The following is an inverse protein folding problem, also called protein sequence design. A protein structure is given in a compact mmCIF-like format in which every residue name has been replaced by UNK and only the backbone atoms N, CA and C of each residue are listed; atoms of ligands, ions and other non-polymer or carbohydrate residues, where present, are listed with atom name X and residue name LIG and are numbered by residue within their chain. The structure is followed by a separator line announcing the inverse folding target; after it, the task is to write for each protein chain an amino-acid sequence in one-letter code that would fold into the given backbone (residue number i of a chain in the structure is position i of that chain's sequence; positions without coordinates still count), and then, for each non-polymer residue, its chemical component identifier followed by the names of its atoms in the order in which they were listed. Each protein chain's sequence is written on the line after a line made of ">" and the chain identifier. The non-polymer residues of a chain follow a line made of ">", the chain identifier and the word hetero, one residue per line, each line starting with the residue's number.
data_IF_241908224254
#
_entry.id   IF_241908224254
#
_cell.length_a   1.000
_cell.length_b   1.000
_cell.length_c   1.000
_cell.angle_alpha   90.00
_cell.angle_beta   90.00
_cell.angle_gamma   90.00
#
_symmetry.space_group_name_H-M   'P 1'
#
loop_
_entity.id
_entity.type
_entity.pdbx_description
1 polymer ?
#
# COMPACT_ATOMS: atom_id res chain seq x y z
N UNK A 1 5.93 72.62 29.02
CA UNK A 1 6.66 71.91 29.57
C UNK A 1 8.02 72.58 29.78
N UNK A 2 8.04 72.75 31.23
CA UNK A 2 9.83 73.36 31.30
C UNK A 2 10.77 72.51 31.17
N UNK A 3 12.04 72.74 30.57
CA UNK A 3 13.25 71.48 30.38
C UNK A 3 13.73 71.19 31.79
N UNK A 4 13.44 71.33 32.87
CA UNK A 4 13.26 70.50 34.16
C UNK A 4 12.72 69.59 33.67
N UNK A 5 11.30 69.49 33.59
CA UNK A 5 10.26 68.54 33.35
C UNK A 5 10.20 67.41 32.13
N UNK A 6 11.18 68.14 31.36
CA UNK A 6 11.71 67.08 29.95
C UNK A 6 13.00 66.25 30.48
N UNK A 7 13.90 66.69 31.48
CA UNK A 7 15.31 66.29 31.85
C UNK A 7 14.95 65.03 32.90
N UNK A 8 13.43 65.52 33.44
CA UNK A 8 13.11 64.37 34.43
C UNK A 8 12.79 63.10 34.20
N UNK A 9 11.91 63.59 32.83
CA UNK A 9 11.28 62.63 32.38
C UNK A 9 12.23 61.62 31.56
N UNK A 10 12.97 61.72 30.74
CA UNK A 10 14.20 62.01 30.22
C UNK A 10 15.57 60.70 31.60
N UNK A 11 15.32 61.08 32.30
CA UNK A 11 16.12 60.41 33.56
C UNK A 11 15.46 59.20 34.29
N UNK A 12 13.70 59.74 34.19
CA UNK A 12 12.61 58.30 34.69
C UNK A 12 13.21 57.34 33.66
N UNK A 13 12.71 57.51 32.03
CA UNK A 13 12.91 56.30 30.97
C UNK A 13 14.42 55.85 30.89
N UNK A 14 15.40 56.58 31.14
CA UNK A 14 17.00 56.22 31.14
C UNK A 14 17.04 54.61 32.24
N UNK A 15 16.58 54.97 33.24
CA UNK A 15 16.22 54.45 34.70
C UNK A 15 15.91 52.72 34.46
N UNK A 16 14.73 53.54 33.28
CA UNK A 16 13.39 52.46 33.56
C UNK A 16 14.04 51.46 32.16
N UNK A 17 15.01 51.77 31.55
CA UNK A 17 15.15 51.28 29.96
C UNK A 17 16.54 50.73 30.55
N UNK A 18 17.59 50.78 31.70
CA UNK A 18 18.66 50.44 32.43
C UNK A 18 17.66 49.17 33.01
N UNK A 19 16.75 49.46 34.33
CA UNK A 19 16.23 48.22 34.57
C UNK A 19 15.70 47.39 33.77
N UNK A 20 14.99 47.17 32.48
CA UNK A 20 14.58 46.59 31.62
C UNK A 20 15.75 45.46 31.14
N UNK A 21 17.15 46.70 30.69
CA UNK A 21 18.40 45.83 30.34
C UNK A 21 18.67 44.67 30.85
N UNK A 22 18.24 44.74 32.29
CA UNK A 22 19.50 43.85 33.76
C UNK A 22 17.93 42.45 33.43
N UNK A 23 17.22 43.02 33.68
CA UNK A 23 15.80 42.19 33.37
C UNK A 23 16.28 40.82 32.21
N UNK A 24 16.32 41.34 31.21
CA UNK A 24 16.64 41.00 29.70
C UNK A 24 17.62 39.60 30.15
N UNK A 25 18.67 40.70 30.82
CA UNK A 25 20.55 39.85 30.77
C UNK A 25 19.99 38.44 32.06
N UNK A 26 19.13 38.79 33.13
CA UNK A 26 18.47 37.43 33.93
C UNK A 26 17.90 36.78 33.34
N UNK A 27 16.78 37.23 32.43
CA UNK A 27 15.83 35.84 31.52
C UNK A 27 16.84 34.92 30.86
N UNK A 28 17.77 35.72 30.14
CA UNK A 28 18.88 35.04 29.12
C UNK A 28 19.26 34.15 29.96
N UNK A 29 19.88 34.26 31.20
CA UNK A 29 20.89 33.72 31.97
C UNK A 29 20.25 32.50 32.57
N UNK A 30 18.84 32.86 33.08
CA UNK A 30 18.06 31.71 33.75
C UNK A 30 17.58 30.72 32.38
N UNK A 31 17.44 30.97 30.82
CA UNK A 31 17.16 30.55 29.86
C UNK A 31 18.48 29.49 29.40
N UNK A 32 19.54 30.34 29.39
CA UNK A 32 20.81 29.29 29.59
C UNK A 32 20.82 28.24 30.58
N UNK A 33 20.51 28.58 31.80
CA UNK A 33 20.64 27.53 32.33
C UNK A 33 19.80 26.24 31.90
N UNK A 34 18.10 26.76 32.36
CA UNK A 34 17.31 25.88 31.89
C UNK A 34 17.60 25.23 30.88
N UNK A 35 18.31 25.64 29.69
CA UNK A 35 18.35 24.66 28.40
C UNK A 35 19.85 23.64 28.81
N UNK A 36 20.58 23.88 29.73
CA UNK A 36 21.85 23.33 30.35
C UNK A 36 21.06 22.13 30.82
N UNK A 37 20.20 22.32 31.96
CA UNK A 37 19.44 21.18 32.92
C UNK A 37 18.67 20.14 31.85
N UNK A 38 18.18 20.98 30.50
CA UNK A 38 17.25 19.92 29.47
C UNK A 38 18.28 19.22 28.64
N UNK A 39 19.24 19.43 28.52
CA UNK A 39 20.33 18.65 27.90
C UNK A 39 20.99 17.51 28.65
N UNK A 40 20.49 18.01 29.92
CA UNK A 40 21.50 16.91 31.04
C UNK A 40 20.48 15.65 30.96
N UNK A 41 19.30 15.86 31.37
CA UNK A 41 17.70 15.48 31.81
C UNK A 41 17.73 14.32 30.28
N UNK A 42 18.02 14.83 28.66
CA UNK A 42 17.38 14.32 27.62
C UNK A 42 18.95 13.44 27.67
N UNK A 43 20.34 13.55 28.19
CA UNK A 43 21.23 12.46 27.52
C UNK A 43 21.15 11.44 28.99
N UNK A 44 20.28 11.64 30.04
CA UNK A 44 19.97 10.41 31.35
C UNK A 44 18.76 9.93 30.64
N UNK A 45 17.39 10.23 30.04
CA UNK A 45 16.63 9.45 29.18
C UNK A 45 17.03 8.56 28.14
N UNK A 46 18.55 9.25 27.48
CA UNK A 46 18.91 8.45 26.18
C UNK A 46 19.66 7.16 26.82
N UNK A 47 20.04 7.71 27.82
CA UNK A 47 20.91 6.14 28.61
C UNK A 47 20.15 5.63 29.01
N UNK A 48 19.72 5.15 29.39
CA UNK A 48 17.59 4.69 30.31
C UNK A 48 17.56 3.82 28.83
N UNK A 49 17.53 4.21 27.87
CA UNK A 49 16.84 3.87 26.48
C UNK A 49 17.75 2.70 25.61
N UNK A 50 19.26 3.42 26.38
CA UNK A 50 20.19 2.46 25.47
C UNK A 50 20.56 1.04 26.30
N UNK A 51 20.33 0.80 27.21
CA UNK A 51 20.24 -0.42 27.94
C UNK A 51 19.24 -1.89 27.38
N UNK A 52 19.97 -2.49 27.10
CA UNK A 52 18.82 -4.19 26.10
C UNK A 52 17.86 -4.07 26.64
N UNK A 53 16.76 -3.67 25.04
CA UNK A 53 15.09 -3.63 25.86
C UNK A 53 14.69 -5.32 25.32
N UNK A 54 13.94 -5.36 26.15
CA UNK A 54 13.00 -6.14 25.59
C UNK A 54 11.59 -6.25 25.09
N UNK A 55 11.10 -6.96 24.28
CA UNK A 55 10.08 -6.58 23.21
C UNK A 55 8.67 -7.23 24.36
N UNK A 56 7.41 -6.84 24.13
CA UNK A 56 6.04 -7.27 24.49
C UNK A 56 5.34 -6.27 23.94
N UNK A 57 3.77 -7.22 24.16
CA UNK A 57 3.08 -6.74 23.69
C UNK A 57 2.02 -5.69 24.71
N UNK A 58 1.71 -4.23 24.88
CA UNK A 58 0.65 -3.73 25.78
C UNK A 58 -0.60 -4.44 25.52
N UNK A 59 -0.90 -4.66 27.02
CA UNK A 59 -2.78 -5.12 26.82
C UNK A 59 -3.43 -3.98 27.39
N UNK A 60 -3.62 -3.34 28.48
CA UNK A 60 -4.49 -2.49 29.04
C UNK A 60 -3.50 -2.16 30.08
N UNK A 61 -4.05 -0.29 30.16
CA UNK A 61 -3.71 -0.22 31.54
C UNK A 61 -4.79 -0.15 32.45
N UNK A 62 -3.98 -0.75 33.73
CA UNK A 62 -5.28 -0.18 34.66
C UNK A 62 -5.07 0.76 35.69
N UNK A 63 -3.55 1.51 35.61
CA UNK A 63 -4.03 3.25 36.30
C UNK A 63 -2.81 4.35 35.19
N UNK A 64 -2.72 5.22 36.06
CA UNK A 64 -1.94 6.45 35.17
C UNK A 64 -0.45 6.21 35.09
N UNK A 65 -0.02 5.16 36.10
CA UNK A 65 1.36 4.91 36.16
C UNK A 65 1.39 3.15 35.73
N UNK A 66 0.85 2.08 35.43
CA UNK A 66 0.65 1.09 35.61
C UNK A 66 -0.40 0.23 34.75
N UNK A 67 0.69 -0.71 33.48
CA UNK A 67 -0.04 -1.33 32.22
C UNK A 67 0.09 -2.91 32.86
N UNK A 68 -0.32 -3.49 32.11
CA UNK A 68 -0.21 -4.65 31.76
C UNK A 68 0.72 -5.01 30.33
N UNK A 69 1.61 -5.58 30.32
CA UNK A 69 2.17 -5.74 28.74
C UNK A 69 2.52 -7.76 29.48
N UNK A 70 2.33 -8.12 27.90
CA UNK A 70 2.60 -10.04 27.71
C UNK A 70 4.10 -9.55 27.47
N UNK A 71 5.02 -10.48 27.91
CA UNK A 71 6.36 -10.41 26.94
C UNK A 71 6.08 -11.34 25.92
N UNK A 72 7.32 -11.82 25.25
CA UNK A 72 7.17 -12.48 24.23
C UNK A 72 7.44 -13.72 24.73
N UNK A 73 7.76 -14.10 26.03
CA UNK A 73 7.62 -15.53 26.77
C UNK A 73 6.20 -15.80 27.40
N UNK A 74 5.39 -14.94 26.97
CA UNK A 74 4.34 -15.09 27.17
C UNK A 74 3.83 -15.23 28.61
N UNK A 75 4.36 -14.99 29.47
CA UNK A 75 4.45 -14.31 30.88
C UNK A 75 3.94 -12.64 30.88
N UNK A 76 2.68 -12.11 31.20
CA UNK A 76 2.16 -11.27 31.92
C UNK A 76 3.05 -10.30 33.03
N UNK A 77 3.34 -9.13 32.75
CA UNK A 77 3.95 -8.50 33.68
C UNK A 77 3.32 -7.46 33.85
N UNK A 78 2.73 -6.95 34.87
CA UNK A 78 2.95 -5.35 35.88
C UNK A 78 4.08 -4.59 35.92
N UNK A 79 3.82 -3.50 34.65
CA UNK A 79 4.64 -2.78 34.40
C UNK A 79 4.34 -1.03 34.52
N UNK A 80 5.47 -1.08 35.18
CA UNK A 80 5.34 1.19 35.11
C UNK A 80 5.74 1.66 33.97
N UNK A 81 4.74 2.34 33.94
CA UNK A 81 4.76 3.49 32.41
C UNK A 81 5.46 4.25 33.08
N UNK A 82 7.00 5.04 32.14
CA UNK A 82 7.64 6.09 32.26
C UNK A 82 6.68 6.98 31.81
N UNK A 83 6.89 7.95 32.74
CA UNK A 83 6.29 9.92 32.28
C UNK A 83 6.79 10.20 31.46
N UNK A 84 7.47 9.99 30.34
CA UNK A 84 8.23 10.11 29.57
C UNK A 84 7.60 9.66 27.79
N UNK A 85 6.74 8.89 28.03
CA UNK A 85 5.59 8.51 27.54
C UNK A 85 4.37 9.37 27.13
N UNK A 86 4.03 9.26 25.74
CA UNK A 86 2.87 9.75 25.71
C UNK A 86 1.81 8.78 25.59
N UNK A 87 1.08 8.50 26.37
CA UNK A 87 0.01 7.61 26.87
C UNK A 87 -1.38 7.60 25.61
N UNK A 88 -1.33 8.76 25.04
CA UNK A 88 -2.46 9.03 23.97
C UNK A 88 -2.09 7.62 22.89
N UNK A 89 -0.76 8.07 22.72
CA UNK A 89 -0.53 6.44 21.15
C UNK A 89 -0.43 5.14 22.26
N UNK A 90 -0.51 5.00 23.31
CA UNK A 90 -0.84 3.36 23.87
C UNK A 90 -1.95 2.97 23.33
N UNK A 91 -1.87 2.37 21.91
CA UNK A 91 -2.90 1.49 21.80
C UNK A 91 -2.71 -0.08 22.65
N UNK A 92 -4.21 -0.65 23.17
CA UNK A 92 -3.77 -2.00 23.29
C UNK A 92 -3.33 -2.48 21.96
N UNK A 93 -2.68 -3.79 22.32
CA UNK A 93 -1.75 -4.34 21.37
C UNK A 93 -0.55 -4.02 20.61
N UNK A 94 -0.28 -2.36 21.24
CA UNK A 94 1.16 -2.27 20.81
C UNK A 94 2.11 -2.74 21.10
N UNK A 95 3.01 -2.92 20.18
CA UNK A 95 4.37 -3.60 20.57
C UNK A 95 5.24 -2.13 21.47
N UNK A 96 5.79 -2.56 22.95
CA UNK A 96 6.23 -1.73 23.68
C UNK A 96 7.89 -2.37 23.92
N UNK A 97 9.12 -1.84 24.10
CA UNK A 97 9.87 -1.68 24.46
C UNK A 97 9.95 -1.93 26.11
N UNK A 98 10.15 -3.04 26.83
CA UNK A 98 10.57 -2.82 27.84
C UNK A 98 12.14 -2.71 28.70
N UNK A 99 12.09 -2.42 29.29
CA UNK A 99 13.67 -2.34 29.93
C UNK A 99 13.80 -4.08 31.07
N UNK A 100 15.02 -4.17 30.54
CA UNK A 100 15.42 -5.98 31.11
C UNK A 100 15.39 -6.21 32.44
N UNK A 101 15.59 -5.46 33.30
CA UNK A 101 15.42 -5.52 35.21
C UNK A 101 14.50 -4.82 35.60
N UNK A 102 14.08 -3.86 35.36
CA UNK A 102 12.86 -3.01 35.46
C UNK A 102 11.50 -3.34 35.25
N UNK A 103 11.39 -4.76 33.93
CA UNK A 103 10.33 -4.69 33.04
C UNK A 103 9.37 -3.15 33.11
N UNK A 104 10.01 -1.89 33.39
CA UNK A 104 9.52 -0.27 32.78
C UNK A 104 9.17 -0.59 31.61
N UNK A 105 8.16 0.10 31.24
CA UNK A 105 7.70 0.47 29.63
C UNK A 105 8.84 1.86 29.08
N UNK A 106 9.69 1.70 28.59
CA UNK A 106 10.96 2.88 28.19
C UNK A 106 10.04 3.16 26.46
N UNK A 107 9.97 2.42 26.08
CA UNK A 107 9.36 2.92 24.41
C UNK A 107 8.35 2.55 23.94
N UNK A 108 8.04 2.88 22.69
CA UNK A 108 6.51 2.15 22.23
C UNK A 108 7.30 2.17 20.66
N UNK A 109 7.27 0.43 20.19
CA UNK A 109 7.93 0.34 18.72
C UNK A 109 6.91 0.64 17.91
N UNK A 110 7.44 0.99 16.84
CA UNK A 110 6.57 0.89 15.60
C UNK A 110 6.06 -0.40 15.68
N UNK A 111 4.80 -1.16 15.70
CA UNK A 111 4.04 -2.04 15.31
C UNK A 111 5.09 -3.02 13.94
N UNK A 112 5.45 -4.21 14.44
CA UNK A 112 6.00 -4.45 13.49
C UNK A 112 5.37 -5.20 12.61
N UNK A 113 5.28 -4.34 11.40
CA UNK A 113 4.73 -4.93 9.76
C UNK A 113 5.23 -6.00 9.73
N UNK A 114 4.94 -7.16 9.81
CA UNK A 114 5.26 -8.52 8.99
C UNK A 114 5.73 -8.42 7.93
N UNK A 115 6.74 -8.60 7.77
CA UNK A 115 7.81 -8.92 6.62
C UNK A 115 7.18 -9.38 5.57
N UNK A 116 6.10 -10.54 5.47
CA UNK A 116 5.39 -10.44 4.26
C UNK A 116 4.28 -9.13 3.59
N UNK A 117 4.42 -8.26 4.34
CA UNK A 117 3.72 -6.88 4.11
C UNK A 117 4.76 -5.95 3.23
N UNK A 118 4.60 -6.57 1.53
CA UNK A 118 5.64 -5.33 1.36
C UNK A 118 5.29 -3.94 1.02
N UNK A 119 5.63 -3.11 1.79
CA UNK A 119 5.56 -1.70 1.44
C UNK A 119 6.09 -1.48 0.27
N UNK A 120 5.88 -1.12 -1.13
CA UNK A 120 6.69 -0.60 -1.99
C UNK A 120 6.63 0.66 -1.40
N UNK A 121 7.75 1.14 -1.25
CA UNK A 121 8.13 2.93 -0.93
C UNK A 121 8.16 3.42 -2.26
N UNK A 122 8.50 5.05 -1.96
CA UNK A 122 7.77 5.94 -3.24
C UNK A 122 9.12 5.01 -4.34
N UNK A 123 10.54 4.75 -3.91
CA UNK A 123 11.32 4.23 -4.80
C UNK A 123 10.86 2.91 -5.83
N UNK A 124 10.41 1.97 -5.60
CA UNK A 124 9.79 0.81 -6.04
C UNK A 124 8.69 0.97 -6.85
N UNK A 125 8.38 1.79 -6.89
CA UNK A 125 7.26 2.53 -8.48
C UNK A 125 7.38 1.54 -9.70
N UNK A 126 6.47 0.45 -10.05
CA UNK A 126 6.34 0.04 -10.95
C UNK A 126 6.53 1.22 -12.50
N UNK A 127 7.27 0.91 -13.08
CA UNK A 127 8.14 1.79 -14.40
C UNK A 127 6.90 1.47 -15.84
N UNK A 128 5.57 0.76 -15.66
CA UNK A 128 4.59 0.95 -16.42
C UNK A 128 3.64 2.04 -16.56
N UNK A 129 3.45 2.38 -17.95
CA UNK A 129 2.39 3.38 -17.92
C UNK A 129 1.39 3.26 -19.05
N UNK A 130 0.44 3.77 -19.06
CA UNK A 130 -0.61 3.95 -20.28
C UNK A 130 -0.12 3.40 -21.48
N UNK A 131 0.82 4.05 -21.85
CA UNK A 131 1.18 3.74 -23.35
C UNK A 131 1.81 2.66 -23.48
N UNK A 132 1.99 1.58 -22.68
CA UNK A 132 2.91 0.35 -22.67
C UNK A 132 1.48 -0.60 -22.43
N UNK A 133 0.63 -0.41 -22.25
CA UNK A 133 -0.61 -1.25 -22.55
C UNK A 133 -1.60 -0.70 -24.10
N UNK A 134 -1.63 -1.87 -24.75
CA UNK A 134 -2.67 -1.83 -26.26
C UNK A 134 -3.84 -1.76 -25.29
N UNK A 135 -5.02 -0.68 -26.43
CA UNK A 135 -5.99 -1.13 -26.45
C UNK A 135 -7.02 -1.13 -24.88
N UNK A 136 -7.86 -1.50 -24.89
CA UNK A 136 -8.97 -1.29 -23.27
C UNK A 136 -9.28 0.17 -23.21
N UNK A 137 -9.75 1.04 -24.36
CA UNK A 137 -9.90 2.50 -23.53
C UNK A 137 -10.89 2.60 -23.21
N UNK A 138 -12.09 1.70 -22.76
CA UNK A 138 -13.20 1.81 -22.07
C UNK A 138 -12.60 1.90 -20.96
N UNK A 139 -12.17 0.38 -20.62
CA UNK A 139 -11.44 0.00 -18.97
C UNK A 139 -10.06 0.75 -18.65
N UNK A 140 -9.49 1.56 -19.06
CA UNK A 140 -8.74 2.58 -19.07
C UNK A 140 -9.84 4.16 -18.22
N UNK A 141 -10.74 4.34 -18.87
CA UNK A 141 -11.31 5.28 -18.58
C UNK A 141 -12.10 5.26 -17.75
N UNK A 142 -12.92 4.29 -17.41
CA UNK A 142 -13.67 3.75 -15.96
C UNK A 142 -12.54 3.81 -15.14
N UNK A 143 -11.39 3.17 -15.01
CA UNK A 143 -10.42 3.26 -13.58
C UNK A 143 -9.86 4.50 -13.57
N UNK A 144 -9.34 5.37 -14.57
CA UNK A 144 -9.19 6.90 -14.24
C UNK A 144 -10.27 7.74 -13.93
N UNK A 145 -11.18 7.23 -13.93
CA UNK A 145 -12.36 8.10 -13.34
C UNK A 145 -12.78 7.38 -12.21
N UNK A 146 -12.25 6.03 -11.31
CA UNK A 146 -12.69 5.55 -10.10
C UNK A 146 -11.55 6.45 -9.42
N UNK A 147 -9.97 6.27 -9.92
CA UNK A 147 -9.03 6.41 -8.96
C UNK A 147 -8.40 7.39 -9.38
N UNK A 148 -8.45 8.12 -10.23
CA UNK A 148 -7.34 9.48 -10.72
C UNK A 148 -8.87 10.69 -10.59
N UNK A 149 -9.83 10.91 -10.58
CA UNK A 149 -11.01 11.96 -10.66
C UNK A 149 -10.99 12.13 -8.95
N UNK A 150 -11.15 11.27 -8.64
CA UNK A 150 -11.55 11.53 -6.78
C UNK A 150 -10.19 11.87 -5.92
N UNK A 151 -8.83 11.88 -6.84
CA UNK A 151 -7.60 11.88 -6.20
C UNK A 151 -7.49 13.77 -6.69
N UNK A 152 -7.39 13.79 -7.91
CA UNK A 152 -7.30 15.62 -8.61
C UNK A 152 -8.55 16.32 -7.93
N UNK A 153 -9.77 15.98 -8.23
CA UNK A 153 -10.92 17.02 -8.05
C UNK A 153 -11.89 16.81 -7.21
N UNK A 154 -11.32 16.53 -6.10
CA UNK A 154 -12.19 16.18 -4.71
C UNK A 154 -13.55 16.87 -4.74
N UNK A 155 -13.02 18.69 -4.74
CA UNK A 155 -14.31 19.31 -4.81
C UNK A 155 -15.51 19.71 -5.68
N UNK A 156 -15.53 18.60 -6.76
CA UNK A 156 -16.12 18.56 -7.29
C UNK A 156 -17.42 17.23 -7.11
N UNK A 157 -16.84 16.36 -6.64
CA UNK A 157 -17.34 15.73 -5.74
C UNK A 157 -18.74 16.12 -4.57
N UNK A 158 -17.69 17.08 -4.01
CA UNK A 158 -18.40 17.71 -2.62
C UNK A 158 -19.40 18.67 -3.07
N UNK A 159 -18.98 19.45 -4.16
CA UNK A 159 -19.90 20.32 -4.82
C UNK A 159 -21.59 19.83 -5.23
N UNK A 160 -21.59 18.47 -5.79
CA UNK A 160 -22.50 17.42 -6.46
C UNK A 160 -23.03 17.09 -5.16
N UNK A 161 -22.34 16.38 -4.01
CA UNK A 161 -22.97 15.75 -3.52
C UNK A 161 -22.86 14.66 -3.39
N UNK A 162 -21.81 13.66 -4.40
CA UNK A 162 -22.21 12.40 -4.61
C UNK A 162 -20.45 11.77 -3.84
N UNK A 163 -20.95 10.71 -2.89
CA UNK A 163 -19.75 10.41 -2.49
C UNK A 163 -18.78 9.45 -3.96
N UNK A 164 -17.62 9.82 -3.47
CA UNK A 164 -16.24 9.17 -4.68
C UNK A 164 -16.72 7.96 -4.81
N UNK A 165 -16.55 6.61 -5.53
CA UNK A 165 -16.20 4.81 -5.48
C UNK A 165 -15.57 4.49 -4.64
N UNK A 166 -15.72 3.89 -3.24
CA UNK A 166 -14.63 3.11 -2.47
C UNK A 166 -14.28 2.15 -2.89
N UNK A 167 -14.43 1.50 -4.16
CA UNK A 167 -13.86 0.27 -5.13
C UNK A 167 -14.39 -0.41 -5.87
N UNK A 168 -12.85 -0.49 -6.74
CA UNK A 168 -13.09 -0.94 -7.99
C UNK A 168 -12.84 -2.67 -8.19
N UNK A 169 -13.60 -3.60 -8.95
CA UNK A 169 -13.45 -4.95 -9.09
C UNK A 169 -12.93 -5.26 -10.80
N UNK A 170 -12.02 -5.11 -11.03
CA UNK A 170 -11.13 -5.88 -12.07
C UNK A 170 -11.54 -7.69 -12.61
N UNK A 171 -12.47 -8.22 -13.27
CA UNK A 171 -12.13 -9.48 -13.33
C UNK A 171 -12.64 -9.83 -15.08
N UNK A 172 -12.50 -10.79 -15.33
CA UNK A 172 -12.03 -11.10 -16.69
C UNK A 172 -11.21 -12.52 -17.08
N UNK A 173 -10.66 -13.55 -18.28
CA UNK A 173 -9.83 -14.23 -18.33
C UNK A 173 -8.29 -13.61 -17.83
N UNK A 174 -7.56 -14.69 -17.60
CA UNK A 174 -6.15 -14.12 -17.05
C UNK A 174 -5.62 -13.92 -18.48
N UNK A 175 -4.22 -13.41 -17.85
CA UNK A 175 -3.71 -12.37 -19.51
C UNK A 175 -4.14 -11.43 -20.00
N UNK A 176 -5.37 -10.91 -19.58
CA UNK A 176 -5.75 -9.47 -20.47
C UNK A 176 -5.13 -8.26 -19.79
N UNK A 177 -3.95 -8.44 -19.09
CA UNK A 177 -3.17 -6.96 -18.40
C UNK A 177 -3.81 -6.35 -17.63
N UNK A 178 -4.98 -7.21 -16.89
CA UNK A 178 -5.15 -6.51 -15.23
C UNK A 178 -4.04 -5.59 -14.48
N UNK A 179 -3.46 -6.70 -13.83
CA UNK A 179 -2.48 -6.40 -13.35
C UNK A 179 -1.39 -5.45 -13.67
N UNK A 180 -0.96 -5.26 -14.91
CA UNK A 180 -0.45 -4.06 -15.98
C UNK A 180 -1.07 -2.89 -15.53
N UNK A 181 -2.70 -3.10 -16.08
CA UNK A 181 -3.56 -1.51 -15.97
C UNK A 181 -3.53 -0.79 -14.54
N UNK A 182 -3.31 -1.99 -12.95
CA UNK A 182 -3.36 -1.31 -11.88
C UNK A 182 -2.01 -0.74 -11.65
N UNK A 183 -0.79 -1.55 -12.22
CA UNK A 183 0.40 -0.66 -12.49
C UNK A 183 0.87 0.57 -13.35
N UNK A 184 0.16 0.75 -13.81
CA UNK A 184 0.33 2.18 -14.77
C UNK A 184 -0.64 2.90 -13.69
N UNK A 185 -1.74 2.60 -13.44
CA UNK A 185 -2.36 3.60 -12.63
C UNK A 185 -1.63 4.63 -11.46
N UNK A 186 -0.65 2.75 -10.66
CA UNK A 186 -0.54 3.64 -9.68
C UNK A 186 0.76 4.36 -9.93
N UNK A 187 1.82 4.58 -10.91
CA UNK A 187 2.75 4.84 -11.36
C UNK A 187 1.97 6.42 -11.94
N UNK A 188 0.86 6.75 -12.58
CA UNK A 188 0.45 7.99 -12.44
C UNK A 188 0.00 8.60 -11.42
N UNK A 189 -0.71 7.82 -10.12
CA UNK A 189 -0.73 8.58 -8.81
C UNK A 189 0.39 9.15 -8.31
N UNK A 190 0.06 9.76 -7.39
CA UNK A 190 1.15 9.80 -6.46
C UNK A 190 0.79 9.72 -4.80
N UNK A 191 0.02 8.30 -5.21
CA UNK A 191 -0.55 7.99 -4.30
C UNK A 191 0.20 6.85 -3.73
N UNK A 192 0.12 6.25 -2.51
CA UNK A 192 1.04 5.16 -2.08
C UNK A 192 0.78 3.97 -2.22
N UNK A 193 1.35 2.94 -2.71
CA UNK A 193 0.49 1.74 -3.83
C UNK A 193 1.49 0.76 -2.62
N UNK A 194 0.73 -0.26 -2.00
CA UNK A 194 0.21 -1.43 -1.21
C UNK A 194 0.02 -2.22 -2.25
N UNK A 195 0.83 -3.39 -2.65
CA UNK A 195 0.54 -4.66 -3.17
C UNK A 195 0.14 -5.93 -2.23
N UNK A 196 -0.93 -6.88 -2.30
CA UNK A 196 -1.25 -7.80 -1.61
C UNK A 196 -1.18 -9.03 -1.98
N UNK A 197 -0.47 -10.29 -2.06
CA UNK A 197 -1.28 -11.44 -3.01
C UNK A 197 -2.68 -11.89 -1.61
N UNK A 198 -3.78 -11.92 -1.87
CA UNK A 198 -5.24 -12.61 -1.83
C UNK A 198 -4.30 -13.92 -1.08
N UNK A 199 -3.66 -14.83 -1.76
CA UNK A 199 -3.03 -16.13 -1.14
C UNK A 199 -1.83 -15.96 0.23
N UNK A 200 -1.88 -14.50 0.33
CA UNK A 200 -0.74 -14.45 1.59
C UNK A 200 -1.27 -14.02 2.71
N UNK A 201 -2.85 -13.49 2.89
CA UNK A 201 -3.33 -14.28 3.90
C UNK A 201 -4.12 -15.47 4.56
N UNK A 202 -3.67 -16.39 3.33
CA UNK A 202 -3.91 -17.85 3.70
C UNK A 202 -2.46 -18.28 4.74
N UNK A 203 -2.53 -18.11 6.08
CA UNK A 203 -1.71 -18.65 6.88
C UNK A 203 -1.75 -20.68 7.84
N UNK A 204 -0.80 -21.13 7.69
CA UNK A 204 -1.05 -21.72 8.79
C UNK A 204 -1.24 -22.22 10.14
N UNK A 205 -1.25 -20.81 10.62
CA UNK A 205 -1.53 -20.49 12.54
C UNK A 205 -2.65 -19.84 12.11
N UNK A 206 -3.92 -20.48 13.16
CA UNK A 206 -5.11 -19.32 13.27
C UNK A 206 -4.96 -18.44 13.79
N UNK A 207 -5.14 -16.99 13.39
CA UNK A 207 -5.68 -15.93 13.62
C UNK A 207 -4.64 -15.23 13.25
N UNK A 208 -3.26 -15.39 12.01
CA UNK A 208 -2.85 -14.80 12.05
C UNK A 208 -3.19 -13.84 10.51
N UNK A 209 -3.63 -14.54 9.78
CA UNK A 209 -4.67 -13.99 8.44
C UNK A 209 -5.30 -12.69 8.91
N UNK A 210 -6.23 -12.67 9.93
CA UNK A 210 -7.14 -11.62 10.14
C UNK A 210 -6.14 -10.62 10.66
N UNK A 211 -5.55 -10.76 11.51
CA UNK A 211 -4.11 -9.65 11.69
C UNK A 211 -3.44 -8.98 11.08
N UNK A 212 -3.17 -9.72 10.09
CA UNK A 212 -2.39 -9.06 8.63
C UNK A 212 -2.94 -8.48 7.53
N UNK A 213 -4.57 -8.81 7.61
CA UNK A 213 -5.59 -7.35 7.24
C UNK A 213 -5.68 -6.56 7.98
N UNK A 214 -5.77 -6.45 9.25
CA UNK A 214 -5.99 -5.20 10.12
C UNK A 214 -4.59 -4.10 9.85
N UNK A 215 -3.19 -5.06 9.81
CA UNK A 215 -1.93 -4.29 9.58
C UNK A 215 -1.70 -3.39 8.62
N UNK A 216 -2.35 -4.24 7.46
CA UNK A 216 -2.53 -3.91 6.19
C UNK A 216 -3.46 -2.49 5.62
N UNK A 217 -4.65 -2.43 6.76
CA UNK A 217 -5.42 -1.76 6.48
C UNK A 217 -5.04 -0.33 7.31
N UNK A 218 -4.13 -0.93 8.49
CA UNK A 218 -3.63 0.57 9.68
C UNK A 218 -2.29 1.05 8.47
N UNK A 219 -1.76 0.27 7.92
CA UNK A 219 -0.55 1.30 7.03
C UNK A 219 -1.10 1.83 6.33
N UNK A 220 -1.89 1.44 5.19
CA UNK A 220 -2.81 1.79 4.11
C UNK A 220 -3.33 3.32 4.86
N UNK A 221 -3.75 3.39 6.03
CA UNK A 221 -4.70 4.87 6.55
C UNK A 221 -3.29 5.68 7.53
N UNK A 222 -1.82 5.16 7.71
CA UNK A 222 -0.94 5.98 8.07
C UNK A 222 -0.10 6.67 7.00
N UNK A 223 -0.18 6.00 5.69
CA UNK A 223 0.23 6.42 4.34
C UNK A 223 -0.99 7.07 3.50
N UNK A 224 -1.96 7.60 4.11
CA UNK A 224 -2.88 8.33 2.91
C UNK A 224 -2.37 9.81 2.67
N UNK A 225 -2.62 9.54 1.20
CA UNK A 225 -3.71 9.39 0.27
C UNK A 225 -2.57 7.59 -0.20
N UNK A 226 -3.46 6.02 -0.38
CA UNK A 226 -3.23 5.44 -0.34
C UNK A 226 -4.21 4.37 -1.64
N UNK A 227 -3.23 3.21 -2.01
CA UNK A 227 -3.96 2.74 -3.22
C UNK A 227 -3.58 1.36 -2.68
N UNK A 228 -4.61 0.08 -1.92
CA UNK A 228 -4.48 -0.83 -1.57
C UNK A 228 -4.52 -1.95 -2.87
N UNK A 229 -4.22 -2.82 -3.29
CA UNK A 229 -4.61 -3.74 -4.82
C UNK A 229 -3.96 -5.00 -3.91
N UNK A 230 -5.35 -5.69 -4.05
CA UNK A 230 -5.18 -7.05 -3.47
C UNK A 230 -5.20 -8.01 -4.96
N UNK A 231 -4.14 -9.00 -5.54
CA UNK A 231 -4.19 -9.85 -6.46
C UNK A 231 -4.56 -10.90 -5.95
N UNK A 232 -5.63 -11.96 -6.96
CA UNK A 232 -6.10 -13.17 -6.45
C UNK A 232 -7.00 -13.26 -5.41
N UNK A 233 -7.78 -12.13 -5.08
CA UNK A 233 -8.92 -12.60 -3.99
C UNK A 233 -9.67 -13.49 -4.01
N UNK A 234 -9.56 -14.06 -5.39
CA UNK A 234 -10.49 -14.92 -5.18
C UNK A 234 -9.91 -16.38 -4.67
N UNK A 235 -9.06 -16.26 -3.83
CA UNK A 235 -8.37 -17.56 -3.06
C UNK A 235 -9.23 -16.95 -1.59
N UNK A 236 -9.30 -16.27 -1.50
CA UNK A 236 -10.09 -15.91 0.02
C UNK A 236 -11.47 -15.68 0.11
N UNK A 237 -12.21 -15.38 -1.48
CA UNK A 237 -13.13 -15.02 -1.45
C UNK A 237 -14.15 -16.00 -1.97
N UNK A 238 -14.16 -17.44 -1.91
CA UNK A 238 -14.47 -18.37 -2.28
C UNK A 238 -16.30 -18.14 -1.75
N UNK A 239 -17.02 -18.74 -2.39
CA UNK A 239 -19.07 -18.68 -1.86
C UNK A 239 -19.05 -19.90 -0.96
N UNK A 240 -19.55 -19.29 0.01
CA UNK A 240 -19.81 -20.34 1.42
C UNK A 240 -20.83 -21.56 0.79
N UNK A 241 -20.01 -22.70 0.78
CA UNK A 241 -20.43 -23.80 0.21
C UNK A 241 -20.19 -24.49 1.30
N UNK A 242 -20.64 -25.31 2.12
CA UNK A 242 -20.73 -25.86 3.38
C UNK A 242 -19.23 -26.06 4.18
N UNK A 243 -18.04 -25.46 4.63
CA UNK A 243 -17.17 -25.36 5.21
C UNK A 243 -17.12 -26.67 6.28
N UNK A 244 -16.86 -27.70 6.10
CA UNK A 244 -16.68 -28.70 6.54
C UNK A 244 -15.22 -28.80 7.36
N UNK A 245 -14.47 -28.29 6.76
CA UNK A 245 -12.82 -28.39 6.85
C UNK A 245 -12.27 -27.19 8.13
N UNK A 246 -11.75 -27.20 8.79
CA UNK A 246 -11.24 -26.39 9.72
C UNK A 246 -10.19 -25.08 9.29
N UNK A 247 -9.54 -25.75 7.73
CA UNK A 247 -9.07 -24.57 6.76
C UNK A 247 -10.50 -23.25 5.95
N UNK A 248 -11.41 -23.99 5.54
CA UNK A 248 -12.44 -22.79 5.39
C UNK A 248 -12.86 -22.36 6.21
N UNK A 249 -13.02 -22.42 7.37
CA UNK A 249 -13.34 -21.78 8.81
C UNK A 249 -12.64 -20.48 9.09
N UNK A 250 -11.53 -20.42 8.75
CA UNK A 250 -10.59 -19.60 8.74
C UNK A 250 -10.47 -18.62 7.61
N UNK A 251 -9.93 -18.95 6.25
CA UNK A 251 -10.81 -18.59 5.33
C UNK A 251 -11.81 -17.57 5.21
N UNK A 252 -13.03 -17.82 5.89
CA UNK A 252 -13.97 -17.00 6.18
C UNK A 252 -14.17 -16.00 7.25
N UNK A 253 -13.12 -15.97 8.36
CA UNK A 253 -12.79 -15.27 8.76
C UNK A 253 -12.05 -14.17 8.88
N UNK A 254 -10.90 -14.05 7.88
CA UNK A 254 -10.19 -13.63 7.00
C UNK A 254 -11.13 -12.45 6.25
N UNK A 255 -11.89 -13.38 5.43
CA UNK A 255 -12.85 -12.44 4.20
C UNK A 255 -14.06 -11.64 5.00
N UNK A 256 -14.82 -11.82 6.72
CA UNK A 256 -15.16 -10.86 7.29
C UNK A 256 -14.25 -9.93 8.15
N UNK A 257 -13.43 -10.49 8.22
CA UNK A 257 -12.24 -8.86 8.89
C UNK A 257 -12.29 -8.02 7.91
N UNK A 258 -11.80 -8.65 6.65
CA UNK A 258 -11.87 -7.65 5.16
C UNK A 258 -12.97 -7.07 5.22
N UNK A 259 -14.49 -7.40 5.29
CA UNK A 259 -15.35 -6.65 4.70
C UNK A 259 -15.91 -5.41 5.92
N UNK A 260 -15.17 -6.02 7.44
CA UNK A 260 -15.41 -5.24 8.40
C UNK A 260 -14.28 -4.13 8.34
N UNK A 261 -12.75 -4.42 7.99
CA UNK A 261 -12.01 -3.26 7.40
C UNK A 261 -12.47 -2.25 6.23
N UNK A 262 -13.42 -2.56 4.92
CA UNK A 262 -13.65 -2.04 4.04
C UNK A 262 -14.69 -1.09 4.71
N UNK A 263 -16.15 -1.64 5.10
CA UNK A 263 -16.91 -0.73 6.02
C UNK A 263 -16.40 0.31 7.27
N UNK A 264 -15.67 0.05 7.83
CA UNK A 264 -15.23 1.07 8.75
C UNK A 264 -14.63 1.84 8.37
N UNK A 265 -13.75 2.14 7.12
CA UNK A 265 -13.30 3.26 6.44
C UNK A 265 -14.10 4.16 6.66
N UNK A 266 -14.35 5.31 7.72
CA UNK A 266 -14.94 6.28 7.54
C UNK A 266 -14.61 7.54 6.44
N UNK A 267 -16.56 8.01 6.14
CA UNK A 267 -15.97 8.97 4.71
C UNK A 267 -14.56 10.46 4.59
N UNK A 268 -13.97 10.69 5.16
CA UNK A 268 -13.26 11.67 5.58
C UNK A 268 -11.73 11.65 4.96
N UNK A 269 -11.34 10.49 5.13
CA UNK A 269 -9.96 9.61 4.62
C UNK A 269 -9.91 9.07 2.69
N UNK A 270 -8.99 10.14 2.74
CA UNK A 270 -8.77 9.68 1.15
C UNK A 270 -7.78 8.03 0.87
N UNK A 271 -8.35 7.51 1.52
CA UNK A 271 -7.44 5.69 1.21
C UNK A 271 -8.78 5.03 0.51
N UNK A 272 -8.57 5.37 -0.78
CA UNK A 272 -8.89 4.50 -1.87
C UNK A 272 -8.54 2.98 -2.19
N UNK A 273 -9.58 2.39 -1.85
CA UNK A 273 -9.44 0.73 -1.91
C UNK A 273 -9.75 0.11 -3.31
N UNK A 274 -8.77 0.30 -3.93
CA UNK A 274 -8.70 0.06 -5.25
C UNK A 274 -8.59 -1.62 -5.15
N UNK A 275 -9.90 -2.46 -4.41
CA UNK A 275 -9.39 -3.99 -4.49
C UNK A 275 -9.92 -4.39 -5.28
N UNK A 276 -8.95 -5.54 -5.69
CA UNK A 276 -9.92 -7.17 -6.43
C UNK A 276 -9.16 -7.45 -7.49
N UNK A 277 -8.20 -7.76 -7.83
CA UNK A 277 -8.07 -8.19 -9.30
C UNK A 277 -8.96 -9.68 -9.17
N UNK A 278 -10.32 -10.48 -9.71
CA UNK A 278 -10.67 -11.45 -10.11
C UNK A 278 -10.53 -11.98 -11.38
N UNK A 279 -10.19 -13.06 -11.40
CA UNK A 279 -9.92 -14.21 -12.20
C UNK A 279 -11.46 -14.59 -12.58
N UNK A 280 -12.14 -15.17 -11.79
CA UNK A 280 -14.01 -14.94 -12.07
C UNK A 280 -14.65 -14.42 -11.40
N UNK A 281 -16.32 -13.95 -11.73
CA UNK A 281 -16.62 -13.33 -10.97
C UNK A 281 -17.79 -14.37 -10.08
N UNK A 282 -18.02 -15.28 -10.68
CA UNK A 282 -18.97 -16.05 -10.80
C UNK A 282 -18.95 -16.96 -9.35
N UNK A 283 -17.17 -16.96 -8.61
CA UNK A 283 -16.88 -17.36 -7.37
C UNK A 283 -17.10 -16.65 -6.00
N UNK A 284 -17.93 -15.58 -6.39
CA UNK A 284 -17.74 -14.21 -5.47
C UNK A 284 -18.69 -14.60 -4.32
N UNK A 285 -18.68 -14.22 -2.71
CA UNK A 285 -19.33 -13.65 -1.86
C UNK A 285 -19.74 -12.72 -3.03
N UNK A 286 -21.48 -12.87 -2.84
CA UNK A 286 -22.24 -11.63 -2.99
C UNK A 286 -22.36 -10.64 -2.27
N UNK A 287 -21.65 -10.81 -0.74
CA UNK A 287 -21.28 -9.69 0.40
C UNK A 287 -20.76 -8.94 -0.32
N UNK A 288 -19.32 -9.09 -1.24
CA UNK A 288 -18.19 -8.23 -1.25
C UNK A 288 -19.42 -7.38 -2.75
N UNK A 289 -19.99 -7.87 -3.38
CA UNK A 289 -21.05 -6.83 -4.34
C UNK A 289 -21.59 -6.03 -3.77
N UNK A 290 -22.10 -5.88 -3.26
CA UNK A 290 -23.23 -4.99 -2.52
C UNK A 290 -22.51 -3.11 -2.61
N UNK A 291 -23.30 -2.88 -2.76
CA UNK A 291 -23.02 -1.00 -2.83
C UNK A 291 -22.93 -0.83 -1.78
N UNK A 292 -21.65 0.13 -1.29
CA UNK A 292 -20.91 0.70 -0.82
C UNK A 292 -19.46 0.07 -0.22
N UNK A 293 -19.24 -1.63 -0.95
CA UNK A 293 -17.80 -2.08 -1.50
C UNK A 293 -17.07 -1.88 -1.91
N UNK A 294 -17.77 -2.57 -2.94
CA UNK A 294 -16.81 -2.96 -4.62
C UNK A 294 -17.82 -2.62 -5.41
N UNK A 295 -17.90 -0.95 -5.87
CA UNK A 295 -19.03 0.16 -6.50
C UNK A 295 -18.91 -0.03 -7.87
N UNK A 296 -17.49 -0.23 -8.47
CA UNK A 296 -17.23 -0.47 -9.97
C UNK A 296 -16.68 -2.20 -9.91
N UNK A 297 -17.05 -2.17 -11.24
CA UNK A 297 -17.13 -3.17 -11.44
C UNK A 297 -16.60 -3.12 -13.15
N UNK A 298 -15.30 -3.77 -13.62
CA UNK A 298 -14.62 -3.65 -14.80
C UNK A 298 -14.64 -4.41 -15.19
N UNK A 299 -15.24 -5.27 -16.54
CA UNK A 299 -14.97 -6.49 -17.28
C UNK A 299 -13.61 -6.17 -18.18
N UNK A 300 -13.27 -7.26 -18.25
CA UNK A 300 -11.90 -7.37 -19.40
C UNK A 300 -12.66 -8.37 -20.13
N UNK A 301 -13.13 -8.41 -21.49
CA UNK A 301 -13.53 -9.03 -22.24
C UNK A 301 -11.83 -9.34 -23.40
N UNK A 302 -12.21 -10.67 -23.62
CA UNK A 302 -10.87 -10.95 -24.94
C UNK A 302 -10.98 -9.82 -25.65
N UNK A 303 -9.43 -10.45 -26.54
CA UNK A 303 -9.15 -8.54 -27.21
C UNK A 303 -9.33 -9.27 -28.61
N UNK A 304 -10.11 -8.24 -29.10
CA UNK A 304 -11.04 -7.92 -30.62
C UNK A 304 -9.50 -7.84 -31.26
N UNK A 305 -9.71 -8.00 -32.61
CA UNK A 305 -8.27 -8.03 -33.54
C UNK A 305 -7.82 -6.91 -33.58
N UNK A 306 -8.76 -5.45 -33.60
CA UNK A 306 -8.29 -4.67 -33.93
C UNK A 306 -6.74 -4.17 -32.18
N UNK A 307 -7.88 -4.38 -31.24
CA UNK A 307 -7.31 -4.50 -29.76
C UNK A 307 -5.80 -5.46 -29.51
N UNK A 308 -5.77 -6.38 -30.48
CA UNK A 308 -5.02 -7.09 -30.50
C UNK A 308 -3.73 -6.46 -30.93
N UNK A 309 -3.66 -5.88 -32.42
CA UNK A 309 -2.73 -5.49 -33.14
C UNK A 309 -2.55 -3.94 -32.48
N UNK A 310 -2.99 -3.53 -31.69
CA UNK A 310 -2.62 -2.44 -30.83
C UNK A 310 -1.69 -3.04 -29.76
N UNK A 311 -1.78 -3.72 -29.14
CA UNK A 311 -1.42 -4.61 -28.27
C UNK A 311 0.11 -5.05 -28.43
N UNK A 312 0.23 -5.42 -29.84
CA UNK A 312 0.94 -6.06 -30.70
C UNK A 312 1.88 -4.79 -31.11
N UNK A 313 1.65 -3.94 -31.44
CA UNK A 313 2.39 -2.59 -31.80
C UNK A 313 3.42 -2.10 -30.76
N UNK A 314 2.70 -2.19 -29.69
CA UNK A 314 2.86 -2.05 -28.06
C UNK A 314 4.35 -2.75 -27.77
N UNK A 315 3.80 -3.83 -27.94
CA UNK A 315 5.05 -5.32 -26.93
C UNK A 315 6.28 -5.10 -28.31
N UNK A 316 5.92 -4.83 -29.42
CA UNK A 316 6.91 -4.30 -30.85
C UNK A 316 8.17 -3.26 -30.91
N UNK A 317 7.45 -2.21 -30.01
CA UNK A 317 7.95 -1.00 -30.27
C UNK A 317 9.03 -1.22 -29.21
N UNK A 318 9.45 -2.34 -28.32
CA UNK A 318 11.01 -2.39 -28.15
C UNK A 318 11.36 -3.26 -28.70
N UNK A 319 11.16 -4.08 -29.81
CA UNK A 319 11.90 -4.53 -30.69
C UNK A 319 12.15 -3.38 -32.17
N UNK A 320 13.62 -4.41 -32.38
CA UNK A 320 13.64 -3.73 -33.90
C UNK A 320 13.41 -4.86 -34.87
N UNK A 321 12.10 -4.64 -35.83
CA UNK A 321 11.51 -5.28 -36.90
C UNK A 321 11.77 -4.71 -38.01
N UNK A 322 11.89 -5.56 -39.28
CA UNK A 322 12.01 -4.97 -40.48
C UNK A 322 10.42 -4.48 -40.78
N UNK A 323 10.48 -3.07 -41.61
CA UNK A 323 9.72 -2.95 -42.40
C UNK A 323 9.00 -3.49 -43.02
N UNK A 324 8.80 -4.76 -43.43
CA UNK A 324 8.27 -6.03 -43.94
C UNK A 324 7.00 -6.71 -43.69
N UNK A 325 7.27 -6.32 -42.07
CA UNK A 325 6.55 -7.10 -41.27
C UNK A 325 5.02 -6.66 -40.73
N UNK A 326 3.95 -7.91 -41.69
CA UNK A 326 2.57 -7.10 -41.44
C UNK A 326 2.34 -7.72 -39.90
N UNK A 327 1.73 -6.90 -39.11
CA UNK A 327 1.11 -7.25 -37.72
C UNK A 327 -0.28 -7.58 -37.67
N UNK A 328 -0.78 -7.58 -38.92
CA UNK A 328 -2.34 -7.67 -39.35
C UNK A 328 -2.84 -8.90 -38.66
N UNK A 329 -2.32 -10.02 -39.44
CA UNK A 329 -2.27 -11.52 -39.17
C UNK A 329 -1.69 -12.34 -37.97
N UNK A 330 -1.03 -12.22 -37.44
CA UNK A 330 -0.89 -12.44 -36.29
C UNK A 330 -2.23 -12.25 -35.00
N UNK A 331 -2.78 -13.08 -34.40
CA UNK A 331 -3.81 -13.32 -33.55
C UNK A 331 -3.38 -13.79 -32.58
N UNK A 332 -2.25 -14.19 -31.85
CA UNK A 332 -1.67 -14.77 -30.83
C UNK A 332 -0.37 -14.18 -29.92
N UNK A 333 -0.29 -13.34 -29.23
CA UNK A 333 0.54 -12.46 -29.85
C UNK A 333 1.78 -12.09 -28.83
N UNK A 334 1.92 -12.15 -27.51
CA UNK A 334 2.95 -12.18 -26.12
C UNK A 334 4.06 -12.80 -26.52
N UNK A 335 3.68 -14.58 -26.23
CA UNK A 335 4.71 -15.44 -26.69
C UNK A 335 5.07 -15.59 -27.91
N UNK A 336 4.57 -15.79 -29.02
CA UNK A 336 4.75 -15.58 -30.50
C UNK A 336 5.50 -14.92 -30.73
N UNK A 337 5.54 -13.17 -29.86
CA UNK A 337 6.42 -12.14 -30.61
C UNK A 337 7.59 -12.42 -29.46
N UNK A 338 7.98 -12.83 -28.70
CA UNK A 338 8.94 -13.41 -27.76
C UNK A 338 9.56 -14.64 -28.20
N UNK A 339 8.86 -15.45 -28.62
CA UNK A 339 9.63 -16.96 -29.64
C UNK A 339 10.28 -16.41 -30.51
N UNK A 340 9.68 -15.49 -31.93
CA UNK A 340 10.16 -14.26 -32.60
C UNK A 340 11.43 -13.93 -32.60
N UNK A 341 11.53 -12.97 -31.26
CA UNK A 341 12.88 -12.73 -30.71
C UNK A 341 13.71 -13.65 -30.88
N UNK A 342 13.79 -14.65 -29.76
CA UNK A 342 14.56 -15.87 -29.31
C UNK A 342 15.05 -16.40 -30.73
N UNK A 343 14.50 -16.24 -31.85
CA UNK A 343 15.01 -17.05 -33.46
C UNK A 343 15.89 -16.02 -33.88
N UNK A 344 15.52 -14.85 -33.30
CA UNK A 344 16.25 -13.75 -34.80
C UNK A 344 17.33 -13.65 -33.49
N UNK A 345 17.66 -13.66 -32.17
CA UNK A 345 19.06 -13.75 -31.55
C UNK A 345 19.48 -15.21 -31.43
N UNK A 346 19.13 -16.81 -31.70
CA UNK A 346 19.41 -17.89 -31.97
C UNK A 346 20.33 -17.25 -33.78
N UNK A 347 19.49 -16.70 -34.40
CA UNK A 347 20.58 -16.62 -35.32
C UNK A 347 21.41 -15.70 -35.88
N UNK A 348 21.58 -14.73 -34.88
CA UNK A 348 22.88 -13.56 -33.93
C UNK A 348 22.28 -12.49 -35.43
N UNK A 349 21.06 -12.56 -35.59
CA UNK A 349 20.41 -11.15 -36.36
C UNK A 349 20.09 -9.91 -35.08
N UNK A 350 20.23 -8.89 -35.28
CA UNK A 350 19.56 -7.36 -34.71
C UNK A 350 17.76 -7.06 -34.94
N UNK A 351 17.54 -7.63 -36.13
CA UNK A 351 16.42 -7.44 -36.69
C UNK A 351 15.28 -8.73 -36.75
N UNK A 352 13.93 -8.27 -36.04
CA UNK A 352 13.18 -9.61 -36.39
C UNK A 352 12.67 -9.56 -37.82
N UNK A 353 12.55 -10.41 -38.45
CA UNK A 353 12.38 -11.01 -39.67
C UNK A 353 10.53 -11.76 -40.02
N UNK A 354 9.53 -11.39 -40.78
CA UNK A 354 8.43 -12.23 -40.89
C UNK A 354 8.69 -13.50 -40.85
N UNK A 355 9.50 -14.36 -41.49
CA UNK A 355 9.72 -15.73 -41.22
C UNK A 355 10.16 -16.20 -40.06
N UNK A 356 10.33 -15.28 -39.17
CA UNK A 356 10.89 -15.78 -37.55
C UNK A 356 9.56 -16.18 -36.98
N UNK A 357 8.66 -15.00 -37.30
CA UNK A 357 7.53 -14.40 -36.78
C UNK A 357 6.30 -15.77 -37.26
N UNK A 358 6.41 -16.27 -38.43
CA UNK A 358 6.18 -17.36 -39.07
C UNK A 358 6.44 -18.53 -38.05
N UNK A 359 7.88 -18.93 -38.24
CA UNK A 359 8.53 -19.92 -37.22
C UNK A 359 7.97 -20.52 -35.80
N UNK A 360 8.10 -19.26 -35.37
CA UNK A 360 6.97 -18.90 -33.79
C UNK A 360 5.90 -18.81 -33.71
N UNK A 361 4.82 -19.13 -34.80
CA UNK A 361 3.28 -19.29 -34.63
C UNK A 361 3.21 -20.68 -35.05
N UNK A 362 4.17 -21.08 -35.81
CA UNK A 362 4.17 -22.62 -36.19
C UNK A 362 4.30 -23.49 -34.93
N UNK A 363 5.59 -22.59 -34.13
CA UNK A 363 5.43 -23.60 -33.29
C UNK A 363 4.91 -23.69 -31.94
N UNK A 364 4.11 -22.73 -31.84
CA UNK A 364 3.22 -22.30 -30.58
C UNK A 364 1.74 -22.64 -30.95
N UNK A 365 1.17 -22.84 -32.20
CA UNK A 365 -0.31 -22.46 -32.38
C UNK A 365 -0.24 -24.12 -33.22
N UNK A 366 0.76 -24.64 -34.06
CA UNK A 366 0.61 -25.86 -34.40
C UNK A 366 1.60 -26.83 -33.78
N UNK A 367 0.99 -27.25 -32.61
CA UNK A 367 1.64 -28.40 -32.02
C UNK A 367 1.98 -29.22 -33.87
N UNK A 368 3.47 -29.77 -34.27
CA UNK A 368 3.01 -30.90 -34.96
C UNK A 368 2.24 -31.76 -34.25
N UNK A 369 0.84 -32.42 -35.06
CA UNK A 369 0.23 -33.67 -34.94
C UNK A 369 1.87 -34.36 -35.58
N UNK A 370 2.82 -35.31 -35.48
CA UNK A 370 3.21 -36.25 -35.08
C UNK A 370 2.33 -36.84 -35.36
N UNK A 371 1.31 -36.95 -36.79
CA UNK A 371 1.21 -37.83 -37.98
C UNK A 371 2.05 -39.32 -37.64
N UNK A 372 2.35 -39.80 -36.61
CA UNK A 372 2.90 -40.71 -37.02
C UNK A 372 2.71 -41.79 -37.54
N UNK A 373 3.51 -41.86 -38.64
CA UNK A 373 3.09 -42.73 -40.19
C UNK A 373 3.13 -43.94 -39.69
N UNK A 374 3.02 -44.67 -38.51
CA UNK A 374 2.49 -45.95 -37.78
C UNK A 374 1.16 -45.95 -38.02
N UNK A 375 0.50 -45.38 -38.36
CA UNK A 375 -1.16 -46.16 -38.90
C UNK A 375 -1.41 -45.89 -40.12
N UNK A 376 -0.49 -46.78 -41.11
CA UNK A 376 -1.33 -46.91 -42.43
C UNK A 376 -0.89 -48.59 -42.85
#
# INVERSE_FOLDING_TARGET
>A
MSEEDLYLKLKKLSKHAEFLTLQEEYIKDELKNLKRELVRAQEEVKRIQSVPLVIGQFLEPIDESTGIVSSTTGSNYLVSILSTLDRELLKPSSSVALHRHSNALVDILPPEADSSISLLGDNEKPDVTYSDIGGLDIQKQEIREAVELPLTNFDLYRQIGIDPPRGVLLYGPPGTGKTMLVKAVAHHTTASFIRVNGSEFVQKYLGEGPRMVRDVFRLARENSPSIIFIDEIDAIATKRFDAQTGADREVQRILLELLTQMDGFDQSSNVKVNDSLISRADTLDPALLRPGRLDRKIEFPTPDRRQKRLILTTLTSKMNLSEEVDLEDCAEMASIVQAAGLYAVRANRYVVLSKDIEKAYVSSVKKPDLDLEFYR
#
